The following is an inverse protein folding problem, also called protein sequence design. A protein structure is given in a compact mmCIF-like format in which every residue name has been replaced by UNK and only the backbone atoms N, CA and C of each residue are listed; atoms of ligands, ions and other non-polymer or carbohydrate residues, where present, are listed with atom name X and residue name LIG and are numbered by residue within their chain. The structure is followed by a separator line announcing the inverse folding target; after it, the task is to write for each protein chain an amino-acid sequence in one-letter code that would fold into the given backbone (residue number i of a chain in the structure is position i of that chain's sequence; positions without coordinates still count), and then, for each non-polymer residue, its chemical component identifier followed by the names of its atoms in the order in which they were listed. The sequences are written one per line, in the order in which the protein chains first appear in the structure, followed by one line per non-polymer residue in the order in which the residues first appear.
data_IF_699607555213
#
_entry.id   IF_699607555213
#
_cell.length_a   1.000
_cell.length_b   1.000
_cell.length_c   1.000
_cell.angle_alpha   90.00
_cell.angle_beta   90.00
_cell.angle_gamma   90.00
#
_symmetry.space_group_name_H-M   'P 1'
#
loop_
_entity.id
_entity.type
_entity.pdbx_description
1 polymer ?
#
# COMPACT_ATOMS: atom_id res chain seq x y z
N UNK A 1 15.58 18.87 -0.93
CA UNK A 1 15.95 19.73 -0.08
C UNK A 1 16.74 18.93 1.21
N UNK A 2 18.12 18.99 0.90
CA UNK A 2 18.77 18.35 2.37
C UNK A 2 19.72 20.02 2.86
N UNK A 3 19.66 19.54 3.84
CA UNK A 3 20.11 20.67 5.16
C UNK A 3 21.06 19.90 5.78
N UNK A 4 22.66 20.41 6.23
CA UNK A 4 23.30 19.90 7.33
C UNK A 4 23.15 20.67 8.14
N UNK A 5 23.08 19.94 9.72
CA UNK A 5 22.64 20.26 10.84
C UNK A 5 23.93 19.98 11.66
N UNK A 6 24.68 20.22 12.90
CA UNK A 6 25.99 19.96 13.18
C UNK A 6 26.73 18.57 12.90
N UNK A 7 25.55 17.41 13.28
CA UNK A 7 26.57 15.87 13.46
C UNK A 7 25.33 14.79 12.19
N UNK A 8 23.72 16.29 11.54
CA UNK A 8 23.39 15.48 11.14
C UNK A 8 23.17 16.17 9.53
N UNK A 9 22.29 15.44 9.08
CA UNK A 9 21.79 15.54 7.41
C UNK A 9 20.22 15.17 7.12
N UNK A 10 19.59 16.49 7.35
CA UNK A 10 18.47 16.07 6.81
C UNK A 10 17.97 16.03 5.39
N UNK A 11 17.13 15.27 5.32
CA UNK A 11 16.85 15.42 3.65
C UNK A 11 15.30 15.08 3.57
N UNK A 12 14.65 16.65 2.78
CA UNK A 12 13.37 16.55 2.45
C UNK A 12 13.28 16.14 0.77
N UNK A 13 12.02 15.48 1.15
CA UNK A 13 11.81 15.07 -0.30
C UNK A 13 9.98 15.11 -0.86
N UNK A 14 9.84 15.82 -1.50
CA UNK A 14 8.55 15.54 -2.50
C UNK A 14 8.52 14.55 -3.26
N UNK A 15 7.56 13.87 -4.09
CA UNK A 15 7.54 12.72 -5.33
C UNK A 15 6.26 12.79 -5.45
N UNK A 16 6.12 13.27 -7.11
CA UNK A 16 4.89 13.24 -7.42
C UNK A 16 5.34 12.65 -8.84
N UNK A 17 3.82 12.08 -9.35
CA UNK A 17 4.69 10.66 -10.45
C UNK A 17 3.50 10.06 -10.77
N UNK A 18 3.89 8.66 -11.74
CA UNK A 18 3.22 8.44 -12.24
C UNK A 18 4.21 6.83 -11.75
N UNK A 19 3.20 5.36 -11.37
CA UNK A 19 3.80 4.09 -11.26
C UNK A 19 2.53 3.25 -12.26
N UNK A 20 3.49 2.66 -13.16
CA UNK A 20 2.89 1.49 -13.96
C UNK A 20 2.61 0.40 -13.34
N UNK A 21 0.87 0.02 -13.33
CA UNK A 21 0.65 -1.25 -12.54
C UNK A 21 -0.39 -1.73 -13.49
N UNK A 22 -0.62 -3.00 -12.89
CA UNK A 22 -1.51 -3.64 -13.74
C UNK A 22 -2.98 -3.78 -12.70
N UNK A 23 -4.06 -3.51 -13.14
CA UNK A 23 -5.54 -3.04 -12.42
C UNK A 23 -5.71 -4.54 -12.01
N UNK A 24 -6.19 -4.66 -11.02
CA UNK A 24 -6.58 -6.21 -10.58
C UNK A 24 -7.93 -6.49 -11.06
N UNK A 25 -8.81 -6.08 -11.96
CA UNK A 25 -9.78 -6.25 -12.21
C UNK A 25 -9.93 -6.81 -13.93
N UNK A 26 -9.21 -5.68 -14.52
CA UNK A 26 -8.96 -6.28 -16.02
C UNK A 26 -7.55 -6.94 -16.52
N UNK A 27 -7.00 -6.73 -15.64
CA UNK A 27 -5.69 -7.09 -15.96
C UNK A 27 -4.59 -6.42 -17.08
N UNK A 28 -5.14 -5.04 -17.60
CA UNK A 28 -4.53 -4.17 -18.13
C UNK A 28 -3.66 -3.32 -17.60
N UNK A 29 -2.34 -2.75 -18.42
CA UNK A 29 -2.00 -1.89 -17.34
C UNK A 29 -2.55 -0.52 -17.21
N UNK A 30 -1.85 0.10 -16.21
CA UNK A 30 -2.45 1.31 -15.58
C UNK A 30 -1.65 2.25 -15.10
N UNK A 31 -1.79 3.49 -15.18
CA UNK A 31 -0.87 4.49 -14.55
C UNK A 31 -1.69 5.00 -13.21
N UNK A 32 -1.00 4.62 -12.18
CA UNK A 32 -1.38 4.96 -11.03
C UNK A 32 -0.56 6.65 -10.48
N UNK A 33 -1.37 7.42 -10.36
CA UNK A 33 -0.70 8.53 -10.01
C UNK A 33 -0.05 8.51 -8.36
N UNK A 34 1.00 8.92 -8.10
CA UNK A 34 1.75 8.70 -6.65
C UNK A 34 1.98 10.26 -6.53
N UNK A 35 1.70 10.35 -5.04
CA UNK A 35 2.12 11.94 -4.34
C UNK A 35 2.68 11.55 -3.12
N UNK A 36 3.53 12.16 -2.35
CA UNK A 36 4.33 11.26 -1.18
C UNK A 36 5.57 12.54 -0.93
N UNK A 37 5.48 12.69 0.27
CA UNK A 37 6.33 13.61 0.77
C UNK A 37 7.02 12.74 2.16
N UNK A 38 8.20 12.71 2.73
CA UNK A 38 8.81 12.23 3.49
C UNK A 38 10.24 13.03 4.15
N UNK A 39 10.81 13.09 5.21
CA UNK A 39 11.67 13.24 5.81
C UNK A 39 12.87 12.33 6.35
N UNK A 40 14.03 12.52 6.33
CA UNK A 40 15.23 10.82 6.76
C UNK A 40 15.98 12.09 7.78
N UNK A 41 16.45 11.42 8.64
CA UNK A 41 17.63 12.35 9.38
C UNK A 41 18.80 11.32 9.48
N UNK A 42 20.03 11.47 8.30
CA UNK A 42 20.99 10.53 8.64
C UNK A 42 22.12 11.43 9.17
N UNK A 43 22.86 10.33 10.52
CA UNK A 43 24.23 10.83 11.13
C UNK A 43 25.64 9.95 10.69
N UNK A 44 26.09 9.73 10.92
CA UNK A 44 26.99 9.29 11.00
C UNK A 44 27.47 8.53 12.35
N UNK A 45 28.00 6.95 12.23
CA UNK A 45 27.76 6.43 13.58
C UNK A 45 27.81 4.90 13.17
N UNK A 46 27.36 4.49 14.35
CA UNK A 46 27.28 2.69 14.59
C UNK A 46 25.97 2.44 15.58
N UNK A 47 25.18 3.60 15.95
CA UNK A 47 24.13 3.65 17.20
C UNK A 47 22.82 2.84 15.88
N UNK A 48 22.16 2.36 16.37
CA UNK A 48 20.49 2.15 15.84
C UNK A 48 19.57 2.96 16.77
N UNK A 49 18.64 3.46 15.99
CA UNK A 49 17.43 4.22 16.39
C UNK A 49 16.49 4.65 14.97
N UNK A 50 15.08 4.40 15.57
CA UNK A 50 14.48 3.79 14.69
C UNK A 50 14.06 4.66 13.78
N UNK A 51 13.95 6.11 14.24
CA UNK A 51 14.04 7.32 13.32
C UNK A 51 15.31 7.91 12.21
N UNK A 52 16.45 7.47 12.77
CA UNK A 52 17.76 7.92 11.77
C UNK A 52 18.20 7.12 11.51
N UNK A 53 18.66 6.80 10.05
CA UNK A 53 19.25 6.15 9.54
C UNK A 53 20.92 6.54 9.26
N UNK A 54 21.75 5.46 10.38
CA UNK A 54 23.05 6.03 10.64
C UNK A 54 24.12 5.36 9.36
N UNK A 55 24.77 5.84 8.57
CA UNK A 55 26.21 5.58 7.84
C UNK A 55 27.26 5.09 8.63
N UNK A 56 28.15 4.33 7.86
CA UNK A 56 29.28 3.87 8.66
C UNK A 56 30.33 5.19 8.36
N UNK A 57 31.38 5.42 9.35
CA UNK A 57 32.04 6.38 9.31
C UNK A 57 33.00 6.85 8.04
N UNK A 58 32.87 5.62 7.20
CA UNK A 58 34.06 5.10 6.31
C UNK A 58 33.17 5.80 5.03
N UNK A 59 32.05 5.73 4.80
CA UNK A 59 31.46 5.88 3.71
C UNK A 59 31.27 7.41 3.75
N UNK A 60 31.77 8.09 2.19
CA UNK A 60 31.54 9.21 1.88
C UNK A 60 29.93 9.54 1.23
N UNK A 61 29.49 8.92 0.66
CA UNK A 61 28.09 8.96 0.17
C UNK A 61 26.95 8.04 1.16
N UNK A 62 25.88 8.66 0.60
CA UNK A 62 24.11 7.82 1.20
C UNK A 62 23.86 7.64 -0.06
N UNK A 63 23.17 6.50 -0.75
CA UNK A 63 22.54 6.49 -1.22
C UNK A 63 21.13 6.31 -1.08
N UNK A 64 20.07 7.47 -1.68
CA UNK A 64 18.86 7.77 -1.36
C UNK A 64 18.06 6.78 -2.00
N UNK A 65 18.14 6.11 -3.48
CA UNK A 65 17.33 5.01 -4.03
C UNK A 65 16.32 4.32 -3.27
N UNK A 66 17.06 3.62 -2.37
CA UNK A 66 16.27 2.46 -1.35
C UNK A 66 15.24 3.48 -1.03
N UNK A 67 15.27 4.41 -0.41
CA UNK A 67 14.52 5.16 0.74
C UNK A 67 13.20 6.15 -0.53
N UNK A 68 13.83 6.78 -1.53
CA UNK A 68 12.79 7.23 -2.63
C UNK A 68 12.33 5.94 -3.17
N UNK A 69 12.38 4.44 -3.48
CA UNK A 69 12.02 3.16 -3.80
C UNK A 69 10.74 2.89 -2.37
N UNK A 70 11.09 2.53 -1.33
CA UNK A 70 10.37 2.39 -0.18
C UNK A 70 9.40 3.28 0.03
N UNK A 71 9.64 5.02 0.13
CA UNK A 71 8.38 5.99 0.13
C UNK A 71 7.46 5.71 -1.19
N UNK A 72 7.91 5.02 -2.24
CA UNK A 72 6.71 5.33 -3.77
C UNK A 72 6.01 4.22 -3.09
N UNK A 73 7.02 3.13 -3.30
CA UNK A 73 6.59 1.34 -2.53
C UNK A 73 5.13 1.69 -1.58
N UNK A 74 5.11 2.30 -0.88
CA UNK A 74 4.01 2.33 0.62
C UNK A 74 2.93 3.34 -0.35
N UNK A 75 2.93 4.26 -1.17
CA UNK A 75 2.00 4.86 -1.72
C UNK A 75 0.82 3.74 -2.55
N UNK A 76 1.52 2.92 -3.36
CA UNK A 76 0.92 2.10 -4.11
C UNK A 76 -0.33 1.24 -2.89
N UNK A 77 -1.77 1.32 -3.14
CA UNK A 77 -2.58 0.74 -2.36
C UNK A 77 -2.66 -0.66 -2.91
N UNK A 78 -2.89 -1.14 -1.88
CA UNK A 78 -3.40 -2.73 -2.11
C UNK A 78 -4.30 -3.36 -3.32
N UNK A 79 -5.32 -2.43 -3.36
CA UNK A 79 -6.25 -2.81 -4.42
C UNK A 79 -6.36 -1.34 -5.55
N UNK A 80 -5.67 -1.69 -6.77
CA UNK A 80 -5.82 -0.76 -7.66
C UNK A 80 -6.46 -1.21 -9.16
N UNK A 81 -7.73 -0.04 -9.50
CA UNK A 81 -8.45 -0.55 -10.38
C UNK A 81 -8.37 0.76 -11.37
N UNK A 82 -9.30 0.40 -12.93
CA UNK A 82 -9.33 1.40 -13.56
C UNK A 82 -10.88 2.19 -13.18
N UNK A 83 -10.63 3.83 -13.30
CA UNK A 83 -11.60 4.21 -13.42
C UNK A 83 -13.51 3.58 -13.82
N UNK A 84 -14.15 3.68 -12.95
CA UNK A 84 -15.36 3.06 -13.74
C UNK A 84 -16.30 3.12 -15.40
N UNK A 85 -15.69 2.33 -16.34
CA UNK A 85 -16.08 2.23 -17.47
C UNK A 85 -14.68 2.33 -18.09
N UNK A 86 -13.46 2.44 -17.12
CA UNK A 86 -12.40 2.00 -18.27
C UNK A 86 -11.71 0.65 -18.41
N UNK A 87 -11.92 -0.29 -17.68
CA UNK A 87 -11.65 -1.43 -17.67
C UNK A 87 -12.17 -2.10 -18.98
N UNK A 88 -11.27 -3.27 -19.47
CA UNK A 88 -11.42 -3.80 -20.99
C UNK A 88 -13.15 -4.97 -20.43
N UNK A 89 -13.88 -4.37 -21.62
CA UNK A 89 -15.28 -5.37 -21.51
C UNK A 89 -15.27 -6.54 -21.69
N UNK A 90 -14.34 -7.21 -22.41
CA UNK A 90 -14.46 -8.71 -22.53
C UNK A 90 -13.73 -9.64 -21.07
N UNK A 91 -13.12 -8.93 -20.26
CA UNK A 91 -12.58 -9.15 -19.27
C UNK A 91 -13.92 -9.03 -18.03
N UNK A 92 -14.25 -7.67 -18.30
CA UNK A 92 -15.13 -7.37 -17.06
C UNK A 92 -16.32 -8.42 -17.65
N UNK A 93 -16.58 -8.62 -18.49
CA UNK A 93 -17.79 -9.44 -19.04
C UNK A 93 -17.35 -10.75 -18.22
N UNK A 94 -16.55 -11.56 -18.49
CA UNK A 94 -15.76 -12.96 -17.69
C UNK A 94 -15.74 -12.70 -16.34
N UNK A 95 -15.31 -11.84 -15.64
CA UNK A 95 -15.82 -11.28 -14.41
C UNK A 95 -16.78 -11.18 -13.72
N UNK A 96 -18.03 -10.62 -14.38
CA UNK A 96 -19.17 -10.78 -13.55
C UNK A 96 -20.04 -12.00 -14.25
N UNK A 97 -19.99 -13.12 -14.77
CA UNK A 97 -19.99 -13.93 -15.70
C UNK A 97 -19.46 -15.33 -14.10
N UNK A 98 -18.21 -15.24 -13.61
CA UNK A 98 -17.55 -15.84 -12.23
C UNK A 98 -18.03 -15.35 -11.08
N UNK A 99 -18.39 -13.98 -11.33
CA UNK A 99 -18.47 -13.48 -9.79
C UNK A 99 -19.73 -14.57 -8.84
N UNK A 100 -19.47 -14.60 -7.85
CA UNK A 100 -21.12 -14.78 -7.06
C UNK A 100 -22.27 -14.20 -7.04
N UNK A 101 -23.18 -14.41 -7.83
CA UNK A 101 -23.98 -13.54 -8.04
C UNK A 101 -25.14 -13.73 -6.54
N UNK A 102 -24.52 -12.27 -5.96
CA UNK A 102 -26.01 -12.15 -5.46
C UNK A 102 -26.55 -13.05 -4.08
N UNK A 103 -25.58 -13.08 -3.02
CA UNK A 103 -25.97 -13.94 -1.95
C UNK A 103 -27.49 -12.79 -1.93
N UNK A 104 -28.78 -13.43 -2.31
CA UNK A 104 -30.08 -12.61 -1.69
C UNK A 104 -29.86 -12.86 -0.22
N UNK A 105 -29.86 -11.41 0.62
CA UNK A 105 -30.38 -12.04 1.91
C UNK A 105 -31.24 -12.83 2.42
N UNK A 106 -32.00 -13.45 1.53
CA UNK A 106 -33.23 -14.21 1.45
C UNK A 106 -32.68 -15.97 1.85
N UNK A 107 -31.58 -15.96 0.72
CA UNK A 107 -30.85 -17.36 1.56
C UNK A 107 -30.56 -17.77 2.77
N UNK A 108 -29.98 -16.89 3.28
CA UNK A 108 -29.04 -17.28 4.35
C UNK A 108 -29.68 -17.13 5.41
N UNK A 109 -31.43 -17.54 5.81
CA UNK A 109 -31.47 -17.38 7.50
C UNK A 109 -31.80 -18.86 8.06
N UNK A 110 -30.78 -20.02 7.14
CA UNK A 110 -30.27 -20.87 8.12
C UNK A 110 -28.97 -20.63 8.80
N UNK A 111 -28.40 -20.22 9.79
CA UNK A 111 -27.09 -19.96 10.57
C UNK A 111 -26.82 -21.71 10.06
N UNK A 112 -25.49 -21.71 9.65
CA UNK A 112 -24.52 -22.89 9.75
C UNK A 112 -25.17 -23.42 11.28
N UNK A 113 -24.60 -24.64 11.71
CA UNK A 113 -24.95 -25.16 12.67
C UNK A 113 -23.80 -25.47 14.07
N UNK A 114 -22.73 -25.15 13.14
CA UNK A 114 -21.64 -24.81 13.54
C UNK A 114 -21.22 -23.74 14.39
N UNK A 115 -22.37 -22.70 14.23
CA UNK A 115 -22.35 -21.22 14.55
C UNK A 115 -23.33 -20.90 15.79
N UNK A 116 -24.52 -21.92 16.07
CA UNK A 116 -25.49 -22.56 16.73
C UNK A 116 -24.65 -21.68 18.53
N UNK A 117 -23.94 -22.61 19.18
CA UNK A 117 -23.06 -22.23 20.04
C UNK A 117 -22.72 -20.48 20.22
N UNK A 118 -22.02 -19.75 19.43
CA UNK A 118 -22.27 -18.64 19.50
C UNK A 118 -23.32 -17.51 19.85
N UNK A 119 -24.50 -17.96 19.44
CA UNK A 119 -25.53 -17.13 19.33
C UNK A 119 -26.02 -17.77 21.70
N UNK A 120 -25.76 -18.25 21.88
CA UNK A 120 -25.89 -18.76 23.49
C UNK A 120 -24.92 -17.52 24.13
N UNK A 121 -23.78 -17.25 23.20
CA UNK A 121 -23.19 -16.45 24.31
C UNK A 121 -23.58 -14.99 23.69
N UNK A 122 -24.23 -14.43 22.89
CA UNK A 122 -24.72 -12.99 23.12
C UNK A 122 -26.12 -13.16 23.69
N UNK A 123 -27.01 -13.98 23.96
CA UNK A 123 -27.89 -13.84 24.92
C UNK A 123 -27.67 -14.23 26.45
N UNK A 124 -26.32 -14.31 26.65
CA UNK A 124 -26.31 -14.08 28.21
C UNK A 124 -25.93 -13.65 28.76
N UNK A 125 -25.73 -12.03 27.83
CA UNK A 125 -25.46 -10.98 28.40
C UNK A 125 -25.75 -10.00 28.97
#
# INVERSE_FOLDING_TARGET
VAQKKAEAFEFYFEIDGFVQVVCDRCLETMDLPVSASDSIIVKQGEQTDEDVVFISPIDETFDLEWVLYETVALQIPIQHFHKEGECDEEMMKKLNACSATKFTEEENKTTDPRWEKLKDILNNN
#
